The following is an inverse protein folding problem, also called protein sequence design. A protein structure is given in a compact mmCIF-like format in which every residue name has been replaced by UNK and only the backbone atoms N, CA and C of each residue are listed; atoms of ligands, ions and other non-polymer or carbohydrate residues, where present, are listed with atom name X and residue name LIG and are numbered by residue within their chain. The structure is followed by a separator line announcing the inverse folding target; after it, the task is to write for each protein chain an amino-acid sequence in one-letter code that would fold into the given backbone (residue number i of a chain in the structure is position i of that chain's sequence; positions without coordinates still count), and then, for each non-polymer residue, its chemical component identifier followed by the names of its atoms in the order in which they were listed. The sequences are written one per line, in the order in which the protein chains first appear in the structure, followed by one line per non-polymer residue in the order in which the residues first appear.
data_IF_866629809631
#
_entry.id   IF_866629809631
#
_cell.length_a   1.000
_cell.length_b   1.000
_cell.length_c   1.000
_cell.angle_alpha   90.00
_cell.angle_beta   90.00
_cell.angle_gamma   90.00
#
_symmetry.space_group_name_H-M   'P 1'
#
loop_
_entity.id
_entity.type
_entity.pdbx_description
1 polymer ?
#
# COMPACT_ATOMS: atom_id res chain seq x y z
N UNK A 1 12.92 3.51 -12.10
CA UNK A 1 13.77 4.20 -11.40
C UNK A 1 13.15 3.46 -9.97
N UNK A 2 14.33 3.13 -9.33
CA UNK A 2 14.16 2.50 -8.32
C UNK A 2 13.89 3.61 -6.70
N UNK A 3 12.40 3.67 -6.77
CA UNK A 3 11.75 4.38 -5.88
C UNK A 3 11.24 3.22 -4.50
N UNK A 4 11.73 4.01 -3.36
CA UNK A 4 11.52 2.92 -2.30
C UNK A 4 10.11 3.33 -1.95
N UNK A 5 9.25 3.44 -2.95
CA UNK A 5 7.37 3.25 -2.69
C UNK A 5 6.99 2.91 -4.08
N UNK A 6 6.32 1.71 -3.77
CA UNK A 6 5.54 1.10 -4.90
C UNK A 6 3.97 1.74 -4.88
N UNK A 7 3.70 1.84 -6.24
CA UNK A 7 2.26 2.39 -6.30
C UNK A 7 1.70 0.95 -7.15
N UNK A 8 0.37 0.61 -6.57
CA UNK A 8 -0.45 -0.51 -6.70
C UNK A 8 -1.62 0.04 -7.04
N UNK A 9 -1.57 -0.65 -8.39
CA UNK A 9 -3.50 0.06 -8.68
C UNK A 9 -4.58 -0.99 -8.92
N UNK A 10 -5.55 -0.78 -7.90
CA UNK A 10 -6.78 -2.23 -8.31
C UNK A 10 -7.27 -1.85 -9.50
N UNK A 11 -7.32 -3.06 -10.49
CA UNK A 11 -8.39 -2.58 -11.66
C UNK A 11 -9.71 -2.20 -11.61
N UNK A 12 -9.82 -3.30 -11.00
CA UNK A 12 -11.56 -2.85 -10.48
C UNK A 12 -11.51 -1.94 -9.64
N UNK A 13 -11.18 -1.02 -8.82
CA UNK A 13 -11.50 -0.19 -7.70
C UNK A 13 -10.13 0.94 -8.32
N UNK A 14 -10.96 2.36 -8.65
CA UNK A 14 -10.17 3.58 -8.80
C UNK A 14 -8.71 3.78 -7.91
N UNK A 15 -8.55 2.96 -6.85
CA UNK A 15 -7.69 3.50 -5.68
C UNK A 15 -6.55 3.11 -6.04
N UNK A 16 -5.47 4.05 -5.87
CA UNK A 16 -4.08 3.88 -5.93
C UNK A 16 -3.01 3.89 -5.02
N UNK A 17 -2.83 2.74 -4.29
CA UNK A 17 -2.47 2.35 -3.06
C UNK A 17 -0.61 2.50 -3.22
N UNK A 18 -0.16 3.25 -2.42
CA UNK A 18 1.43 3.82 -2.25
C UNK A 18 2.06 2.98 -1.41
N UNK A 19 2.74 1.73 -1.62
CA UNK A 19 3.22 0.87 -0.32
C UNK A 19 4.55 1.44 -0.29
N UNK A 20 4.74 1.66 0.96
CA UNK A 20 6.51 2.13 1.05
C UNK A 20 6.99 0.88 1.03
N UNK A 21 8.51 0.81 0.30
CA UNK A 21 9.44 -0.43 0.17
C UNK A 21 10.03 -0.46 1.29
N UNK A 22 9.36 -1.40 2.33
CA UNK A 22 9.99 -1.23 3.75
C UNK A 22 12.30 -1.60 3.65
N UNK A 23 12.82 -1.15 4.36
CA UNK A 23 13.35 -1.13 4.99
C UNK A 23 13.90 -1.60 6.25
N UNK A 24 12.83 -1.86 7.19
CA UNK A 24 12.63 -2.40 8.47
C UNK A 24 11.09 -2.25 9.03
N UNK A 25 10.52 -1.34 8.67
CA UNK A 25 9.06 -2.05 9.76
C UNK A 25 7.90 -1.09 9.10
N UNK A 26 6.60 -1.16 8.38
CA UNK A 26 5.72 -0.38 8.47
C UNK A 26 4.83 -0.38 9.36
N UNK A 27 4.79 0.35 10.03
CA UNK A 27 3.46 0.94 11.23
C UNK A 27 2.38 -0.09 11.49
N UNK A 28 1.71 -0.86 12.34
CA UNK A 28 1.00 -1.71 12.07
C UNK A 28 -0.94 -0.76 11.74
N UNK A 29 -0.34 0.03 11.91
CA UNK A 29 -1.30 1.27 11.45
C UNK A 29 -1.76 1.53 10.45
N UNK A 30 -0.41 1.46 9.17
CA UNK A 30 -0.39 1.91 7.76
C UNK A 30 -0.81 0.82 7.16
N UNK A 31 -0.12 -0.43 7.82
CA UNK A 31 -0.58 -1.78 7.26
C UNK A 31 -2.00 -1.83 7.16
N UNK A 32 -2.58 -1.55 8.38
CA UNK A 32 -4.52 -2.01 8.49
C UNK A 32 -4.89 -1.06 7.54
N UNK A 33 -4.39 0.83 7.09
CA UNK A 33 -5.02 1.38 6.56
C UNK A 33 -4.76 0.75 5.17
N UNK A 34 -3.72 0.44 4.63
CA UNK A 34 -3.42 -0.38 3.41
C UNK A 34 -4.39 -0.94 3.30
N UNK A 35 -4.40 -1.94 3.97
CA UNK A 35 -5.45 -3.52 3.85
C UNK A 35 -7.18 -2.81 3.95
N UNK A 36 -7.47 -1.62 4.53
CA UNK A 36 -8.45 -1.41 4.38
C UNK A 36 -9.15 -0.70 3.04
N UNK A 37 -7.47 -0.16 2.60
CA UNK A 37 -7.56 0.68 1.22
C UNK A 37 -7.79 -0.63 -0.63
N UNK A 38 -7.48 -1.88 0.53
CA UNK A 38 -7.34 -2.77 -0.62
C UNK A 38 -8.86 -3.65 -0.74
N UNK A 39 -9.74 -3.16 0.68
CA UNK A 39 -11.09 -4.00 0.78
C UNK A 39 -10.64 -5.38 0.87
N UNK A 40 -9.36 -5.56 1.74
CA UNK A 40 -9.49 -7.10 2.60
C UNK A 40 -10.15 -7.00 3.72
N UNK A 41 -11.00 -6.14 4.31
CA UNK A 41 -11.45 -6.49 5.39
C UNK A 41 -12.51 -7.13 5.73
#
# INVERSE_FOLDING_TARGET
MKGSHHQFKHPSSRLVITVPHPRKDLKPGTLRQIMKDAGLC
#
